data_IF_211599567983
#
_entry.id   IF_211599567983
#
_cell.length_a   1.000
_cell.length_b   1.000
_cell.length_c   1.000
_cell.angle_alpha   90.00
_cell.angle_beta   90.00
_cell.angle_gamma   90.00
#
_symmetry.space_group_name_H-M   'P 1'
#
loop_
_entity.id
_entity.type
_entity.pdbx_description
1 polymer ?
#
# COMPACT_ATOMS: atom_id res chain seq x y z
N UNK A 1 -20.11 -2.55 24.40
CA UNK A 1 -19.19 -1.39 23.77
C UNK A 1 -18.71 -1.84 22.09
N UNK A 2 -18.17 -1.17 21.31
CA UNK A 2 -17.94 -1.37 20.29
C UNK A 2 -16.05 -1.48 20.36
N UNK A 3 -15.75 -2.20 19.11
CA UNK A 3 -14.16 -2.00 18.72
C UNK A 3 -14.08 -2.20 17.38
N UNK A 4 -12.74 -1.87 16.69
CA UNK A 4 -12.66 -1.54 15.44
C UNK A 4 -11.63 -2.35 14.96
N UNK A 5 -10.94 -2.78 14.21
CA UNK A 5 -9.63 -3.43 14.34
C UNK A 5 -8.94 -3.74 13.15
N UNK A 6 -8.02 -3.90 12.75
CA UNK A 6 -7.48 -4.70 11.07
C UNK A 6 -6.85 -6.01 11.92
N UNK A 7 -6.72 -7.08 10.28
CA UNK A 7 -5.75 -7.92 10.66
C UNK A 7 -4.24 -7.61 10.43
N UNK A 8 -4.09 -6.43 9.02
CA UNK A 8 -2.65 -5.85 9.06
C UNK A 8 -2.66 -4.32 9.63
N UNK A 9 -1.89 -3.89 10.13
CA UNK A 9 -1.95 -2.51 10.35
C UNK A 9 -1.20 -1.47 9.20
N UNK A 10 -0.57 -2.20 7.96
CA UNK A 10 -0.51 -1.89 7.17
C UNK A 10 -1.06 -2.20 5.67
N UNK A 11 -1.17 -0.88 4.76
CA UNK A 11 -1.76 -0.89 3.40
C UNK A 11 -0.69 -0.46 2.60
N UNK A 12 -0.67 -1.13 1.04
CA UNK A 12 -0.26 -1.19 -0.23
C UNK A 12 -1.00 -0.48 -1.44
N UNK A 13 -0.45 0.14 -1.82
CA UNK A 13 -1.74 1.05 -3.42
C UNK A 13 -2.64 -0.63 -3.60
N UNK A 14 -3.43 -0.19 -4.15
CA UNK A 14 -4.43 -1.64 -4.36
C UNK A 14 -4.61 -2.46 -3.72
N UNK A 15 -3.87 -2.55 -2.61
CA UNK A 15 -3.74 -3.57 -1.80
C UNK A 15 -4.91 -3.60 -1.07
N UNK A 16 -5.94 -4.98 -0.49
CA UNK A 16 -6.93 -5.00 -0.12
C UNK A 16 -6.47 -5.21 1.88
N UNK A 17 -7.09 -4.49 2.74
CA UNK A 17 -7.47 -4.23 3.96
C UNK A 17 -8.90 -5.34 4.84
N UNK A 18 -8.25 -6.00 5.34
CA UNK A 18 -9.58 -6.85 6.11
C UNK A 18 -9.63 -5.99 7.76
N UNK A 19 -11.16 -5.87 7.65
CA UNK A 19 -11.45 -5.15 9.01
C UNK A 19 -12.67 -5.97 9.80
N UNK A 20 -12.36 -6.12 10.86
CA UNK A 20 -13.25 -6.29 11.92
C UNK A 20 -13.95 -5.14 12.93
N UNK A 21 -15.12 -5.36 13.06
CA UNK A 21 -16.48 -4.66 13.65
C UNK A 21 -16.69 -5.72 14.67
N UNK A 22 -16.13 -5.30 15.91
CA UNK A 22 -16.72 -6.37 17.00
C UNK A 22 -17.51 -5.49 18.16
N UNK A 23 -18.89 -5.91 18.42
CA UNK A 23 -20.03 -5.38 19.05
C UNK A 23 -19.88 -6.01 20.20
N UNK A 24 -19.52 -5.80 21.52
CA UNK A 24 -20.49 -6.94 22.53
C UNK A 24 -21.01 -6.09 23.49
N UNK A 25 -22.23 -6.99 23.93
CA UNK A 25 -23.90 -6.46 25.16
C UNK A 25 -22.94 -6.75 25.72
N UNK A 26 -22.94 -6.43 27.01
CA UNK A 26 -22.68 -6.94 28.57
C UNK A 26 -23.91 -6.49 29.28
N UNK A 27 -25.28 -6.66 28.62
CA UNK A 27 -26.78 -6.17 29.07
C UNK A 27 -27.46 -7.56 29.44
N UNK A 28 -28.43 -7.49 29.60
CA UNK A 28 -29.15 -8.73 29.87
C UNK A 28 -30.63 -8.62 29.03
N UNK A 29 -30.44 -7.38 28.02
CA UNK A 29 -31.86 -7.61 26.57
C UNK A 29 -30.58 -7.56 25.94
N UNK A 30 -31.47 -7.95 24.46
CA UNK A 30 -30.56 -8.20 23.40
C UNK A 30 -30.89 -6.53 22.24
N UNK A 31 -29.92 -6.72 21.60
CA UNK A 31 -30.10 -5.19 20.52
C UNK A 31 -30.43 -5.84 19.32
N UNK A 32 -31.36 -5.64 18.75
CA UNK A 32 -31.96 -6.22 17.29
C UNK A 32 -32.13 -4.72 16.44
N UNK A 33 -31.76 -4.65 15.39
CA UNK A 33 -31.77 -3.90 14.01
C UNK A 33 -31.16 -2.86 14.33
N UNK A 34 -29.61 -3.27 14.78
CA UNK A 34 -28.96 -1.74 14.63
C UNK A 34 -28.54 -1.73 13.05
N UNK A 35 -27.75 -0.77 13.27
CA UNK A 35 -26.90 -0.37 11.85
C UNK A 35 -25.26 -0.03 12.19
N UNK A 36 -24.78 -0.33 11.30
CA UNK A 36 -23.22 -0.23 11.19
C UNK A 36 -22.86 0.56 9.91
N UNK A 37 -22.46 1.62 10.43
CA UNK A 37 -22.18 2.90 9.14
C UNK A 37 -20.63 2.97 9.32
N UNK A 38 -20.10 2.83 8.51
CA UNK A 38 -18.81 2.51 8.08
C UNK A 38 -17.91 4.32 7.06
N UNK A 39 -17.38 4.53 7.34
CA UNK A 39 -16.76 6.07 6.73
C UNK A 39 -15.65 5.72 5.36
N UNK A 40 -15.10 4.65 5.32
CA UNK A 40 -14.20 3.56 4.73
C UNK A 40 -12.94 5.05 4.56
N UNK A 41 -12.75 5.51 5.63
CA UNK A 41 -11.55 6.28 5.78
C UNK A 41 -12.02 8.18 5.51
N UNK A 42 -12.51 7.98 4.72
CA UNK A 42 -13.41 9.75 4.55
C UNK A 42 -12.63 10.57 5.32
N UNK A 43 -12.08 11.93 4.17
CA UNK A 43 -10.95 12.56 4.70
C UNK A 43 -11.11 13.62 3.77
N UNK A 44 -10.60 15.28 4.83
CA UNK A 44 -10.95 16.06 4.01
C UNK A 44 -9.63 16.67 3.59
N UNK A 45 -9.28 16.83 2.21
CA UNK A 45 -7.90 17.18 1.43
C UNK A 45 -7.98 18.30 1.53
N UNK A 46 -9.01 19.54 1.07
CA UNK A 46 -8.81 20.98 1.35
C UNK A 46 -10.86 21.20 1.39
N UNK A 47 -10.56 22.82 1.28
CA UNK A 47 -12.04 22.95 1.41
C UNK A 47 -13.31 22.83 0.54
N UNK A 48 -13.92 22.38 1.01
CA UNK A 48 -14.86 21.12 -0.31
C UNK A 48 -14.38 20.29 -1.38
N UNK A 49 -13.46 19.69 -0.70
CA UNK A 49 -13.10 18.16 -1.18
C UNK A 49 -12.94 17.47 -0.01
N UNK A 50 -13.91 16.51 -0.12
CA UNK A 50 -14.00 15.11 0.48
C UNK A 50 -13.42 14.13 -0.19
N UNK A 51 -12.73 12.87 0.39
CA UNK A 51 -11.99 11.93 -0.62
C UNK A 51 -12.55 10.86 0.44
N UNK A 52 -12.37 9.40 -0.15
CA UNK A 52 -12.67 8.34 0.48
C UNK A 52 -11.64 6.98 -0.36
N UNK A 53 -10.56 7.14 0.81
CA UNK A 53 -9.73 6.45 0.00
C UNK A 53 -9.66 4.63 -0.07
N UNK A 54 -10.52 3.95 0.27
CA UNK A 54 -10.96 2.62 0.49
C UNK A 54 -12.59 2.44 -0.39
N UNK A 55 -12.28 1.46 -1.27
CA UNK A 55 -13.44 1.25 -2.01
C UNK A 55 -14.19 -0.38 -1.31
N UNK A 56 -15.04 -0.27 -1.02
CA UNK A 56 -15.27 -1.77 -0.62
C UNK A 56 -15.73 -2.79 -1.30
N UNK A 57 -15.39 -3.75 -0.92
CA UNK A 57 -15.19 -5.28 -1.36
C UNK A 57 -16.47 -5.62 -1.55
N UNK A 58 -17.26 -5.85 -2.80
CA UNK A 58 -18.38 -6.13 -2.74
C UNK A 58 -18.70 -7.59 -2.61
N UNK A 59 -19.97 -8.28 -1.53
CA UNK A 59 -19.82 -9.33 -0.92
C UNK A 59 -18.93 -10.26 -0.18
N UNK A 60 -17.81 -8.98 0.02
CA UNK A 60 -16.98 -9.56 1.30
C UNK A 60 -17.26 -9.43 3.04
N UNK A 61 -18.73 -8.54 3.13
CA UNK A 61 -19.39 -8.77 4.74
C UNK A 61 -19.77 -10.00 5.00
N UNK A 62 -18.89 -10.53 6.21
CA UNK A 62 -19.58 -11.96 6.50
C UNK A 62 -20.00 -10.97 8.55
N UNK A 63 -21.10 -12.05 8.61
CA UNK A 63 -21.41 -11.75 9.76
C UNK A 63 -21.64 -13.25 11.28
N UNK A 64 -20.69 -12.65 12.01
CA UNK A 64 -20.89 -13.69 13.24
C UNK A 64 -21.78 -13.56 14.35
N UNK A 65 -22.51 -14.23 15.41
CA UNK A 65 -23.01 -13.68 16.51
C UNK A 65 -22.44 -14.91 17.63
N UNK A 66 -21.99 -14.73 18.32
CA UNK A 66 -21.46 -15.23 19.39
C UNK A 66 -20.43 -16.77 19.01
N UNK A 67 -19.46 -15.97 17.23
CA UNK A 67 -18.54 -16.63 16.73
C UNK A 67 -18.69 -18.09 15.44
N UNK A 68 -20.35 -17.91 15.95
CA UNK A 68 -21.18 -18.58 15.08
C UNK A 68 -21.42 -18.00 13.90
N UNK A 69 -20.88 -18.22 12.37
CA UNK A 69 -21.24 -17.45 10.76
C UNK A 69 -22.58 -17.46 10.70
N UNK A 70 -23.45 -16.26 10.49
CA UNK A 70 -24.61 -15.97 10.26
C UNK A 70 -24.95 -15.73 8.62
N UNK A 71 -26.25 -15.73 7.93
CA UNK A 71 -26.24 -15.25 7.07
C UNK A 71 -25.90 -13.61 6.59
N UNK A 72 -25.38 -13.42 5.84
CA UNK A 72 -24.96 -11.84 5.68
C UNK A 72 -26.10 -11.07 6.04
N UNK A 73 -25.93 -10.04 6.27
CA UNK A 73 -26.78 -9.19 6.72
C UNK A 73 -27.59 -7.95 5.29
N UNK A 74 -27.99 -7.01 5.42
CA UNK A 74 -28.46 -6.21 4.28
C UNK A 74 -27.18 -5.28 3.80
N UNK A 75 -26.84 -4.91 3.09
CA UNK A 75 -25.57 -4.31 2.91
C UNK A 75 -25.95 -3.09 1.58
N UNK A 76 -25.36 -1.64 1.74
CA UNK A 76 -25.25 -0.68 1.08
C UNK A 76 -23.96 -0.34 0.49
N UNK A 77 -23.03 -0.81 -0.45
CA UNK A 77 -22.00 -0.51 -0.76
C UNK A 77 -21.41 0.60 -1.38
N UNK A 78 -21.83 1.54 -1.23
CA UNK A 78 -21.83 3.20 -1.05
C UNK A 78 -20.72 3.93 -0.16
N UNK A 79 -19.75 4.08 -0.60
CA UNK A 79 -19.73 5.40 0.56
C UNK A 79 -20.38 6.14 1.40
N UNK A 80 -20.66 6.42 2.88
CA UNK A 80 -20.38 4.83 3.62
C UNK A 80 -20.96 3.55 3.08
N UNK A 81 -20.29 2.50 3.76
CA UNK A 81 -20.75 1.28 3.62
C UNK A 81 -21.39 1.42 4.77
N UNK A 82 -22.69 0.86 4.63
CA UNK A 82 -24.15 0.56 5.48
C UNK A 82 -24.44 -0.75 5.54
N UNK A 83 -23.93 -1.13 7.11
CA UNK A 83 -24.90 -2.90 7.37
C UNK A 83 -25.90 -2.71 7.91
N UNK A 84 -27.06 -3.23 8.07
CA UNK A 84 -28.43 -2.84 8.75
C UNK A 84 -28.89 -4.42 9.49
N UNK A 85 -29.71 -4.59 10.49
CA UNK A 85 -30.04 -5.48 10.48
C UNK A 85 -29.20 -6.32 11.71
N UNK A 86 -28.88 -5.70 12.38
CA UNK A 86 -27.24 -6.27 13.28
C UNK A 86 -28.23 -6.93 14.40
N UNK A 87 -27.91 -8.00 14.86
CA UNK A 87 -28.34 -8.91 16.15
C UNK A 87 -27.33 -8.90 17.32
N UNK A 88 -27.05 -8.37 18.67
CA UNK A 88 -26.38 -8.68 19.32
C UNK A 88 -27.25 -9.11 20.31
N UNK A 89 -27.00 -10.37 20.88
CA UNK A 89 -27.41 -11.11 21.84
C UNK A 89 -26.82 -10.09 23.50
N UNK A 90 -28.02 -10.67 24.20
CA UNK A 90 -27.77 -10.08 25.54
C UNK A 90 -26.16 -11.23 26.04
N UNK A 91 -25.73 -10.16 27.26
CA UNK A 91 -24.41 -10.68 27.76
C UNK A 91 -23.20 -11.97 26.37
N UNK A 92 -23.62 -11.37 24.96
CA UNK A 92 -23.28 -11.90 23.33
C UNK A 92 -22.29 -11.07 23.20
N UNK A 93 -22.35 -11.49 21.71
CA UNK A 93 -21.08 -10.58 20.66
C UNK A 93 -21.34 -10.48 19.42
N UNK A 94 -20.82 -9.73 18.84
CA UNK A 94 -21.32 -9.76 17.30
C UNK A 94 -20.26 -9.21 16.76
N UNK A 95 -19.95 -10.00 15.10
CA UNK A 95 -18.50 -9.47 14.43
C UNK A 95 -19.05 -9.64 13.24
N UNK A 96 -18.59 -8.28 12.31
CA UNK A 96 -18.51 -8.07 11.43
C UNK A 96 -17.18 -7.71 10.79
N UNK A 97 -16.88 -8.46 9.42
CA UNK A 97 -15.93 -8.70 9.14
C UNK A 97 -16.14 -8.29 7.25
N UNK A 98 -15.40 -7.11 6.75
CA UNK A 98 -15.35 -6.97 5.85
C UNK A 98 -14.05 -6.97 5.06
N UNK A 99 -14.37 -6.39 3.80
CA UNK A 99 -12.72 -6.24 3.31
C UNK A 99 -13.42 -4.62 2.46
N UNK A 100 -11.80 -3.79 2.08
CA UNK A 100 -12.02 -3.09 1.29
C UNK A 100 -10.86 -2.36 0.83
N UNK A 101 -10.18 -2.29 -0.30
CA UNK A 101 -9.34 -1.86 -1.19
C UNK A 101 -8.96 -0.10 -0.83
N UNK A 102 -7.68 0.24 -1.28
CA UNK A 102 -6.87 1.27 -0.95
C UNK A 102 -7.24 1.96 -2.27
N UNK A 103 -7.67 3.13 -2.60
CA UNK A 103 -7.51 3.44 -3.81
C UNK A 103 -6.44 5.02 -4.19
N UNK A 104 -6.77 5.23 -5.48
CA UNK A 104 -6.08 6.90 -5.30
C UNK A 104 -5.98 7.89 -4.66
N UNK A 105 -7.06 7.75 -3.78
CA UNK A 105 -7.10 8.46 -2.55
C UNK A 105 -6.28 8.61 -0.95
N UNK A 106 -5.76 7.14 -1.30
CA UNK A 106 -5.05 6.64 -0.17
C UNK A 106 -3.42 6.89 0.08
N UNK A 107 -3.35 7.55 1.36
CA UNK A 107 -2.03 8.64 1.40
C UNK A 107 -1.14 7.45 1.11
N UNK A 108 -0.07 7.43 0.30
CA UNK A 108 1.18 6.77 -0.07
C UNK A 108 2.89 6.84 0.45
N UNK A 109 3.03 8.11 0.82
CA UNK A 109 3.80 8.54 1.54
C UNK A 109 4.62 7.93 2.97
N UNK A 110 5.53 8.48 3.34
CA UNK A 110 5.54 7.13 4.47
C UNK A 110 4.91 7.53 5.57
N UNK A 111 4.35 8.83 5.88
CA UNK A 111 3.78 8.89 6.91
C UNK A 111 2.32 9.01 6.68
N UNK A 112 1.32 8.00 5.62
CA UNK A 112 0.41 8.30 4.98
C UNK A 112 -0.39 7.30 6.07
N UNK A 113 -1.70 7.35 6.27
CA UNK A 113 -2.21 6.67 6.92
C UNK A 113 -3.88 7.31 7.36
N UNK A 114 -4.70 5.98 7.02
CA UNK A 114 -5.87 5.70 7.24
C UNK A 114 -7.28 5.83 8.33
N UNK A 115 -7.42 6.42 8.94
CA UNK A 115 -8.27 6.69 9.86
C UNK A 115 -9.98 5.75 9.31
N UNK A 116 -9.97 4.61 9.86
CA UNK A 116 -11.24 4.50 9.05
C UNK A 116 -12.55 4.01 10.38
N UNK A 117 -13.61 4.90 10.67
CA UNK A 117 -14.40 4.89 11.33
C UNK A 117 -15.51 4.31 11.31
N UNK A 118 -16.24 3.27 12.00
CA UNK A 118 -17.36 2.61 12.18
C UNK A 118 -18.57 3.11 13.21
N UNK A 119 -19.69 3.61 13.00
CA UNK A 119 -20.31 4.11 13.88
C UNK A 119 -21.60 3.27 14.11
N UNK A 120 -21.79 2.41 15.01
CA UNK A 120 -23.15 1.69 15.67
C UNK A 120 -24.49 2.29 16.23
N UNK A 121 -25.67 2.23 15.41
CA UNK A 121 -27.01 2.99 15.65
C UNK A 121 -27.95 2.36 15.72
N UNK A 122 -28.96 2.68 15.93
CA UNK A 122 -30.05 2.26 16.12
C UNK A 122 -30.24 1.38 17.07
N UNK A 123 -31.40 -0.07 16.72
CA UNK A 123 -31.76 -0.70 17.96
C UNK A 123 -31.60 -0.79 19.33
N UNK A 124 -32.47 0.41 19.83
CA UNK A 124 -32.21 0.65 20.76
C UNK A 124 -32.13 1.13 21.65
N UNK A 125 -30.12 1.64 21.05
CA UNK A 125 -29.14 2.62 21.48
C UNK A 125 -29.82 3.72 21.75
N UNK A 126 -29.17 4.34 23.16
CA UNK A 126 -29.54 6.10 23.32
C UNK A 126 -28.99 6.91 22.30
N UNK A 127 -27.41 6.75 22.55
CA UNK A 127 -26.55 7.47 21.50
C UNK A 127 -25.54 6.28 20.48
N UNK A 128 -25.87 6.90 19.31
CA UNK A 128 -24.22 6.02 18.75
C UNK A 128 -22.76 5.67 19.47
N UNK A 129 -22.70 4.76 19.12
CA UNK A 129 -21.32 4.40 20.04
C UNK A 129 -19.92 4.27 18.31
N UNK A 130 -18.98 4.67 18.31
CA UNK A 130 -17.89 4.86 17.20
C UNK A 130 -16.99 4.18 17.84
N UNK A 131 -15.93 3.66 16.77
CA UNK A 131 -14.78 2.88 16.91
C UNK A 131 -13.76 3.24 15.34
N UNK A 132 -12.72 3.47 15.43
CA UNK A 132 -11.63 3.38 14.60
C UNK A 132 -10.70 2.28 14.48
N UNK A 133 -10.34 1.80 13.33
CA UNK A 133 -8.63 1.48 13.14
C UNK A 133 -8.22 2.28 12.15
N UNK A 134 -6.74 2.35 12.25
CA UNK A 134 -6.06 2.99 12.03
C UNK A 134 -4.71 2.15 11.21
N UNK A 135 -4.47 2.28 9.98
CA UNK A 135 -3.39 1.63 9.26
C UNK A 135 -2.48 2.88 8.05
N UNK A 136 -1.59 2.20 8.40
CA UNK A 136 -0.27 2.94 7.49
C UNK A 136 0.33 2.67 6.73
N UNK A 137 0.41 3.38 5.90
CA UNK A 137 0.80 3.13 4.13
C UNK A 137 2.29 2.03 4.57
N UNK A 138 2.51 1.44 3.65
CA UNK A 138 3.50 0.16 3.91
C UNK A 138 4.69 0.60 3.45
N UNK A 139 6.13 0.86 4.07
CA UNK A 139 7.15 1.41 4.39
C UNK A 139 7.87 0.51 2.99
N UNK A 140 7.96 0.46 1.62
CA UNK A 140 8.84 -0.11 0.86
C UNK A 140 9.38 0.40 -0.15
N UNK A 141 10.61 0.04 -0.98
CA UNK A 141 11.20 0.78 -1.70
C UNK A 141 10.38 -0.27 -3.36
N UNK A 142 9.80 0.28 -4.12
CA UNK A 142 9.81 -0.06 -5.61
C UNK A 142 10.58 -0.20 -6.32
N UNK A 143 11.54 -1.16 -6.95
CA UNK A 143 12.55 -1.10 -7.45
C UNK A 143 11.63 -1.06 -9.41
N UNK A 144 12.09 -0.31 -10.54
CA UNK A 144 12.36 -0.88 -11.69
C UNK A 144 13.99 -0.40 -12.25
N UNK A 145 14.37 -1.27 -13.01
CA UNK A 145 15.66 -1.00 -14.18
C UNK A 145 14.85 -1.17 -15.73
N UNK A 146 15.53 -0.14 -16.38
CA UNK A 146 15.75 -0.92 -17.80
C UNK A 146 17.00 -0.20 -18.41
N UNK A 147 16.96 -1.12 -19.08
CA UNK A 147 18.98 -0.48 -19.79
C UNK A 147 18.51 -0.33 -21.94
N UNK A 148 19.43 0.79 -21.95
CA UNK A 148 19.60 1.18 -22.94
C UNK A 148 20.95 0.88 -23.88
N UNK A 149 20.96 1.11 -24.55
CA UNK A 149 22.42 1.35 -25.84
C UNK A 149 22.22 2.25 -26.82
N UNK A 150 23.58 3.11 -26.72
CA UNK A 150 23.68 3.85 -28.06
C UNK A 150 24.96 3.78 -28.60
N UNK A 151 25.37 4.07 -29.49
CA UNK A 151 24.59 3.72 -30.85
C UNK A 151 23.96 2.41 -30.91
N UNK A 152 22.97 2.20 -31.26
CA UNK A 152 22.63 0.54 -31.42
C UNK A 152 23.13 -0.02 -32.46
N UNK A 153 24.42 0.34 -33.37
CA UNK A 153 24.72 -0.31 -34.56
C UNK A 153 26.77 0.30 -34.67
N UNK A 154 27.44 -0.49 -34.44
CA UNK A 154 28.85 0.04 -34.07
C UNK A 154 29.58 -0.77 -35.22
N UNK A 155 30.23 -0.43 -35.96
CA UNK A 155 31.72 -1.05 -36.42
C UNK A 155 32.48 -1.75 -35.52
N UNK A 156 33.48 -2.20 -36.54
CA UNK A 156 34.72 -3.06 -35.30
C UNK A 156 35.30 -1.69 -34.58
N UNK A 157 35.75 -2.34 -33.63
CA UNK A 157 36.09 -0.94 -32.42
C UNK A 157 35.49 0.03 -32.10
N UNK A 158 34.07 -0.12 -32.53
CA UNK A 158 33.64 1.21 -32.56
C UNK A 158 32.82 1.61 -30.75
N UNK A 159 32.72 2.43 -30.33
CA UNK A 159 32.32 2.39 -28.98
C UNK A 159 30.50 2.63 -29.01
N UNK A 160 30.15 1.84 -27.34
CA UNK A 160 28.90 1.57 -27.50
C UNK A 160 28.79 2.02 -25.47
N UNK A 161 27.72 2.96 -25.31
CA UNK A 161 27.78 2.96 -24.11
C UNK A 161 25.97 2.12 -23.63
N UNK A 162 26.26 1.75 -22.53
CA UNK A 162 25.30 0.87 -21.75
C UNK A 162 24.39 2.15 -20.73
N UNK A 163 23.43 2.29 -20.55
CA UNK A 163 22.60 2.83 -19.96
C UNK A 163 21.88 2.37 -19.21
N UNK A 164 21.89 2.01 -17.45
CA UNK A 164 21.34 1.50 -16.87
C UNK A 164 20.21 2.83 -16.09
N UNK A 165 18.63 2.66 -16.29
CA UNK A 165 18.00 3.60 -15.45
C UNK A 165 17.43 2.32 -14.47
N UNK A 166 17.90 3.14 -13.57
CA UNK A 166 16.92 2.53 -11.72
C UNK A 166 15.96 3.46 -11.06
N UNK A 167 14.65 3.10 -11.55
CA UNK A 167 13.58 4.44 -10.38
C UNK A 167 13.02 3.52 -9.48
N UNK A 168 13.11 4.26 -8.20
CA UNK A 168 11.79 3.31 -6.95
C UNK A 168 10.72 4.52 -7.31
N UNK A 169 9.75 3.80 -7.58
CA UNK A 169 8.42 4.33 -6.85
C UNK A 169 8.05 3.85 -5.73
N UNK A 170 8.52 3.52 -4.76
CA UNK A 170 8.44 3.22 -3.03
C UNK A 170 8.69 4.75 -2.34
N UNK A 171 8.06 4.45 -1.06
CA UNK A 171 8.07 5.66 -0.25
C UNK A 171 9.23 5.59 0.70
N UNK A 172 10.06 4.37 0.27
CA UNK A 172 11.51 3.88 0.98
C UNK A 172 12.67 4.26 0.05
N UNK A 173 13.96 4.86 0.26
CA UNK A 173 15.06 4.58 -0.35
C UNK A 173 15.64 3.67 -0.22
N UNK A 174 16.15 2.81 -1.28
CA UNK A 174 17.25 2.45 -1.42
C UNK A 174 19.04 2.86 -0.47
N UNK A 175 19.27 2.56 0.62
CA UNK A 175 20.72 2.64 1.01
C UNK A 175 21.84 1.59 0.88
N UNK A 176 22.68 1.91 1.16
CA UNK A 176 23.93 0.95 1.55
C UNK A 176 23.52 -0.50 1.82
N UNK A 177 22.84 0.01 3.14
CA UNK A 177 22.48 -1.41 4.12
C UNK A 177 21.42 -2.59 3.37
N UNK A 178 20.85 -1.93 1.97
CA UNK A 178 19.78 -2.71 1.34
C UNK A 178 20.66 -4.23 0.67
N UNK A 179 22.34 -3.53 0.26
CA UNK A 179 22.77 -4.53 -0.19
C UNK A 179 22.23 -4.58 -1.95
N UNK A 180 21.88 -4.22 -2.62
CA UNK A 180 21.51 -3.99 -3.61
C UNK A 180 22.52 -3.65 -5.24
N UNK A 181 22.39 -4.75 -5.82
CA UNK A 181 23.24 -4.85 -7.30
C UNK A 181 22.32 -4.68 -8.52
N UNK A 182 23.10 -4.52 -9.17
CA UNK A 182 22.77 -4.58 -10.72
C UNK A 182 23.95 -5.54 -11.19
N UNK A 183 23.20 -6.39 -12.11
CA UNK A 183 24.37 -7.44 -12.69
C UNK A 183 23.74 -7.59 -14.29
N UNK A 184 24.69 -7.38 -15.46
CA UNK A 184 24.26 -7.67 -16.90
C UNK A 184 25.49 -9.21 -17.24
N UNK A 185 25.01 -9.41 -18.44
CA UNK A 185 25.99 -10.54 -19.03
C UNK A 185 26.22 -9.78 -20.65
N UNK A 186 27.32 -9.36 -20.93
CA UNK A 186 27.64 -8.51 -22.34
C UNK A 186 28.15 -10.00 -23.20
N UNK A 187 27.14 -10.17 -24.34
CA UNK A 187 27.49 -11.31 -25.10
C UNK A 187 27.43 -10.76 -26.49
N UNK A 188 28.56 -10.81 -27.37
CA UNK A 188 29.99 -11.22 -27.06
C UNK A 188 30.62 -10.14 -25.65
N UNK A 189 31.38 -11.08 -24.97
CA UNK A 189 32.24 -9.74 -24.25
C UNK A 189 32.94 -8.94 -24.70
N UNK A 190 32.83 -7.66 -24.17
CA UNK A 190 33.49 -6.00 -25.02
C UNK A 190 34.40 -5.92 -24.03
N UNK A 191 35.33 -4.69 -24.46
CA UNK A 191 36.20 -4.04 -23.72
C UNK A 191 35.55 -3.03 -22.78
N UNK A 192 35.40 -3.01 -21.61
CA UNK A 192 34.90 -2.30 -20.97
C UNK A 192 35.83 -1.13 -20.30
N UNK A 193 35.37 0.29 -20.98
CA UNK A 193 36.53 1.23 -21.03
C UNK A 193 35.98 1.92 -19.44
N UNK A 194 34.99 2.28 -18.91
CA UNK A 194 34.73 3.43 -17.77
C UNK A 194 33.11 2.40 -17.90
N UNK A 195 32.94 2.93 -16.52
CA UNK A 195 31.63 2.75 -15.58
C UNK A 195 31.46 3.87 -14.70
N UNK A 196 30.03 4.84 -14.84
CA UNK A 196 29.43 6.00 -14.26
C UNK A 196 28.48 5.94 -13.65
N UNK A 197 28.03 5.86 -12.29
CA UNK A 197 27.05 6.43 -11.55
C UNK A 197 26.87 7.71 -11.05
N UNK A 198 25.74 8.07 -11.47
CA UNK A 198 24.93 9.51 -11.04
C UNK A 198 26.13 10.23 -11.20
N UNK A 199 26.79 10.50 -12.50
CA UNK A 199 28.13 11.05 -12.73
C UNK A 199 29.45 11.22 -12.25
N UNK A 200 29.12 10.27 -11.42
CA UNK A 200 30.97 9.95 -10.57
C UNK A 200 31.11 8.59 -11.37
N UNK A 201 32.44 8.46 -11.52
CA UNK A 201 33.76 7.66 -12.18
C UNK A 201 33.51 6.38 -11.32
N UNK A 202 33.59 5.26 -11.51
CA UNK A 202 33.31 4.03 -10.41
C UNK A 202 34.78 3.28 -10.58
N UNK A 203 35.21 2.53 -9.71
CA UNK A 203 36.57 1.58 -10.03
C UNK A 203 36.53 0.25 -9.94
N UNK A 204 36.86 -0.32 -10.91
CA UNK A 204 37.05 -1.73 -10.62
C UNK A 204 37.10 -2.56 -9.59
N UNK A 205 36.46 -3.51 -8.47
CA UNK A 205 36.63 -4.36 -7.79
C UNK A 205 36.43 -3.46 -6.65
N UNK A 206 36.51 -2.14 -6.73
CA UNK A 206 35.76 -1.56 -5.44
C UNK A 206 34.25 -0.97 -5.84
N UNK A 207 33.94 -0.85 -7.02
CA UNK A 207 32.24 -0.45 -7.24
C UNK A 207 31.44 -1.28 -7.92
N UNK A 208 32.59 -1.97 -8.93
CA UNK A 208 32.17 -3.11 -9.88
C UNK A 208 32.87 -4.72 -9.95
N UNK A 209 32.44 -5.65 -10.48
CA UNK A 209 33.10 -6.23 -10.97
C UNK A 209 33.26 -6.40 -12.54
N UNK A 210 33.82 -7.12 -13.25
CA UNK A 210 33.74 -7.25 -14.73
C UNK A 210 34.77 -8.10 -15.27
N UNK A 211 34.01 -9.63 -15.74
CA UNK A 211 35.26 -10.24 -16.48
C UNK A 211 35.10 -10.15 -17.98
N UNK A 212 36.56 -9.75 -18.42
CA UNK A 212 36.74 -9.58 -19.78
C UNK A 212 36.40 -10.99 -20.33
N UNK A 213 36.41 -12.16 -20.33
CA UNK A 213 36.49 -13.55 -21.08
C UNK A 213 35.12 -14.00 -21.25
N UNK A 214 34.28 -13.52 -19.99
CA UNK A 214 32.67 -13.92 -19.92
C UNK A 214 31.89 -12.95 -20.17
N UNK A 215 31.96 -11.71 -20.11
CA UNK A 215 31.15 -10.83 -20.33
C UNK A 215 30.36 -10.23 -18.98
N UNK A 216 30.49 -10.96 -17.93
CA UNK A 216 29.86 -10.93 -16.58
C UNK A 216 30.56 -9.54 -15.79
N UNK A 217 29.13 -8.65 -15.83
CA UNK A 217 29.22 -7.38 -14.84
C UNK A 217 28.68 -7.37 -13.82
N UNK A 218 29.16 -7.11 -12.53
CA UNK A 218 27.86 -6.95 -11.57
C UNK A 218 28.95 -5.58 -10.84
N UNK A 219 27.81 -5.01 -9.94
CA UNK A 219 28.30 -3.99 -9.16
C UNK A 219 28.50 -4.61 -7.94
N UNK A 220 28.90 -4.03 -6.97
CA UNK A 220 29.33 -4.58 -5.56
C UNK A 220 27.99 -4.01 -4.48
N UNK A 221 27.67 -4.89 -4.17
CA UNK A 221 26.30 -5.00 -3.29
C UNK A 221 26.30 -3.39 -2.27
N UNK A 222 25.47 -3.25 -2.04
CA UNK A 222 25.40 -1.57 -1.34
C UNK A 222 26.35 -0.39 -2.54
N UNK A 223 26.33 -0.64 -3.16
CA UNK A 223 26.88 0.79 -4.16
C UNK A 223 26.04 1.17 -4.94
N UNK A 224 25.23 0.62 -4.99
CA UNK A 224 23.24 1.43 -5.85
C UNK A 224 22.54 1.58 -4.79
N UNK A 225 23.00 3.32 -4.47
CA UNK A 225 21.76 3.74 -3.83
C UNK A 225 20.08 4.83 -4.59
N UNK A 226 19.39 4.63 -4.20
CA UNK A 226 17.99 5.45 -4.99
C UNK A 226 17.32 5.83 -4.05
N UNK A 227 16.85 7.17 -4.03
CA UNK A 227 16.27 7.78 -3.24
C UNK A 227 14.37 6.96 -3.41
N UNK A 228 14.26 7.65 -2.29
CA UNK A 228 12.37 7.90 -2.07
C UNK A 228 12.23 8.52 -3.25
N UNK A 229 10.85 7.95 -3.67
CA UNK A 229 9.65 8.79 -4.48
C UNK A 229 9.22 9.86 -3.73
N UNK A 230 8.79 11.01 -4.22
CA UNK A 230 8.07 12.01 -4.17
C UNK A 230 6.68 12.01 -4.57
N UNK A 231 5.93 12.10 -2.86
CA UNK A 231 4.35 11.69 -3.57
C UNK A 231 3.73 13.28 -2.87
N UNK A 232 3.14 13.46 -3.76
CA UNK A 232 2.28 14.88 -3.35
C UNK A 232 0.44 14.60 -3.97
N UNK A 233 -0.47 15.55 -2.98
CA UNK A 233 -1.72 15.01 -3.10
C UNK A 233 -2.18 16.42 -3.84
N UNK A 234 -3.06 16.03 -5.12
CA UNK A 234 -3.42 16.99 -5.59
C UNK A 234 -4.75 17.90 -4.66
N UNK A 235 -4.62 18.92 -3.92
CA UNK A 235 -5.93 19.61 -3.58
C UNK A 235 -7.22 19.77 -3.96
N UNK A 236 -7.05 19.71 -5.04
CA UNK A 236 -8.48 19.62 -6.02
C UNK A 236 -9.17 18.51 -6.27
N UNK A 237 -8.32 17.82 -6.58
CA UNK A 237 -9.14 16.45 -7.76
C UNK A 237 -8.83 15.28 -6.09
N UNK A 238 -7.84 15.69 -4.48
CA UNK A 238 -7.29 14.62 -3.78
C UNK A 238 -6.97 13.83 -4.09
N UNK A 239 -6.33 12.98 -5.92
CA UNK A 239 -5.94 12.03 -5.96
C UNK A 239 -3.78 12.24 -5.66
N UNK A 240 -3.33 10.98 -5.14
CA UNK A 240 -2.11 10.87 -4.50
C UNK A 240 -1.14 10.61 -6.06
N UNK A 241 -0.55 11.24 -6.52
CA UNK A 241 0.52 11.14 -7.63
C UNK A 241 1.59 10.63 -6.91
N UNK A 242 2.58 10.06 -7.70
CA UNK A 242 4.58 9.98 -7.65
C UNK A 242 4.78 10.33 -8.37
N UNK A 243 5.77 11.21 -8.09
CA UNK A 243 7.10 11.45 -8.90
C UNK A 243 8.68 11.32 -8.40
#
# INVERSE_FOLDING_TARGET
>A
SVTKTTLLGTYSRNGTITYLVSILNSGTADYTGLTVTDNLGQYIVSEGVNVVPLDYETGSVKYYINGELQTAPAVVSGPPLVVNGITVPAGGNTIIVYEARANEYAPLNAEGIINNTATVSGGGLNTPVEAVATVSALAEPILSITKALCPSTVTENGEITYTFYIQNTGNTAITAGDDVSVSDNFAPAIDLTSVIFNGNAWASTTDYTYDGTTGEFATVPGKITVPAATYSQNPTTGVWTVT
#
